data_IF_045084319630
#
_entry.id   IF_045084319630
#
_cell.length_a   1.000
_cell.length_b   1.000
_cell.length_c   1.000
_cell.angle_alpha   90.00
_cell.angle_beta   90.00
_cell.angle_gamma   90.00
#
_symmetry.space_group_name_H-M   'P 1'
#
loop_
_entity.id
_entity.type
_entity.pdbx_description
1 polymer ?
#
# COMPACT_ATOMS: atom_id res chain seq x y z
N UNK A 1 8.25 27.33 21.80
CA UNK A 1 8.73 26.59 20.79
C UNK A 1 8.19 25.51 19.99
N UNK A 2 7.63 25.76 18.52
CA UNK A 2 6.75 25.27 17.86
C UNK A 2 7.78 23.85 17.21
N UNK A 3 7.35 22.94 17.83
CA UNK A 3 7.65 21.70 17.24
C UNK A 3 6.92 21.53 16.14
N UNK A 4 7.07 21.79 15.10
CA UNK A 4 7.08 20.95 13.61
C UNK A 4 7.33 19.56 13.54
N UNK A 5 6.03 18.91 13.66
CA UNK A 5 6.10 16.94 13.62
C UNK A 5 6.75 16.70 12.66
N UNK A 6 7.92 16.43 12.54
CA UNK A 6 8.73 15.75 11.55
C UNK A 6 8.13 14.61 11.12
N UNK A 7 7.24 15.03 10.05
CA UNK A 7 6.95 13.63 8.89
C UNK A 7 8.55 12.70 9.10
N UNK A 8 8.60 11.95 9.45
CA UNK A 8 9.44 11.26 9.44
C UNK A 8 9.56 10.44 7.83
N UNK A 9 10.60 11.06 7.29
CA UNK A 9 10.59 10.70 5.51
C UNK A 9 10.60 9.40 4.86
N UNK A 10 9.13 9.51 4.17
CA UNK A 10 8.95 7.96 4.05
C UNK A 10 9.84 7.91 2.57
N UNK A 11 10.78 6.75 2.04
CA UNK A 11 11.89 6.71 1.74
C UNK A 11 11.90 7.56 0.29
N UNK A 12 12.38 8.97 0.01
CA UNK A 12 12.32 9.66 -1.02
C UNK A 12 13.93 8.86 -1.74
N UNK A 13 13.62 9.42 -3.26
CA UNK A 13 14.59 9.71 -4.11
C UNK A 13 15.23 10.50 -3.87
N UNK A 14 16.38 10.64 -3.81
CA UNK A 14 17.21 11.79 -3.41
C UNK A 14 16.75 13.10 -4.67
N UNK A 15 16.77 14.08 -4.55
CA UNK A 15 16.38 15.37 -4.89
C UNK A 15 14.77 15.23 -5.94
N UNK A 16 14.21 14.45 -5.53
CA UNK A 16 12.70 14.22 -5.86
C UNK A 16 11.88 14.88 -4.55
N UNK A 17 11.17 15.76 -4.62
CA UNK A 17 9.83 15.73 -3.50
C UNK A 17 8.68 15.23 -4.46
N UNK A 18 8.10 13.91 -3.36
CA UNK A 18 6.99 13.57 -4.19
C UNK A 18 5.78 14.79 -3.71
N UNK A 19 4.88 14.61 -4.65
CA UNK A 19 3.61 15.32 -4.49
C UNK A 19 2.92 15.31 -3.31
N UNK A 20 2.29 16.63 -2.55
CA UNK A 20 1.67 16.57 -0.97
C UNK A 20 0.26 16.45 -1.60
N UNK A 21 -0.60 17.63 -2.43
CA UNK A 21 -1.50 17.08 -2.96
C UNK A 21 -2.19 15.79 -3.05
N UNK A 22 -2.68 15.11 -2.72
CA UNK A 22 -3.49 13.52 -3.16
C UNK A 22 -4.40 14.07 -4.26
N UNK A 23 -4.70 13.23 -5.27
CA UNK A 23 -5.45 12.79 -6.11
C UNK A 23 -6.05 11.54 -6.02
N UNK A 24 -7.65 11.66 -6.20
CA UNK A 24 -8.15 10.57 -6.18
C UNK A 24 -8.72 9.82 -7.65
N UNK A 25 -8.90 8.80 -7.88
CA UNK A 25 -8.62 8.02 -8.60
C UNK A 25 -9.95 6.39 -8.42
N UNK A 26 -10.88 6.51 -9.03
CA UNK A 26 -12.03 5.74 -8.44
C UNK A 26 -12.00 4.39 -10.13
N UNK A 27 -11.54 3.29 -9.21
CA UNK A 27 -12.06 2.12 -10.56
C UNK A 27 -13.31 2.10 -10.65
N UNK A 28 -13.95 1.82 -11.70
CA UNK A 28 -15.46 1.53 -11.91
C UNK A 28 -15.92 0.27 -13.35
N UNK A 29 -14.95 -1.02 -12.70
CA UNK A 29 -15.43 -1.64 -13.84
C UNK A 29 -16.72 -2.09 -13.49
N UNK A 30 -17.55 -2.37 -14.25
CA UNK A 30 -18.46 -2.62 -14.95
C UNK A 30 -19.21 -4.14 -15.42
N UNK A 31 -18.39 -5.05 -15.59
CA UNK A 31 -18.15 -6.24 -15.52
C UNK A 31 -17.99 -6.35 -17.48
N UNK A 32 -17.83 -5.50 -18.15
CA UNK A 32 -17.41 -5.61 -19.41
C UNK A 32 -15.84 -5.46 -19.68
N UNK A 33 -14.72 -6.46 -19.65
CA UNK A 33 -13.73 -6.40 -19.76
C UNK A 33 -12.63 -5.94 -21.12
N UNK A 34 -13.46 -6.30 -21.86
CA UNK A 34 -12.96 -5.39 -23.47
C UNK A 34 -13.39 -4.19 -23.95
N UNK A 35 -14.11 -3.65 -23.26
CA UNK A 35 -14.48 -2.09 -23.68
C UNK A 35 -13.96 -1.22 -22.10
N UNK A 36 -13.80 -2.17 -20.76
CA UNK A 36 -12.97 -1.32 -20.08
C UNK A 36 -11.30 -1.73 -19.82
N UNK A 37 -10.35 -0.87 -19.60
CA UNK A 37 -9.18 -0.52 -19.49
C UNK A 37 -8.48 0.57 -18.65
N UNK A 38 -8.03 -0.12 -17.67
CA UNK A 38 -7.34 0.52 -16.39
C UNK A 38 -6.28 1.23 -16.65
N UNK A 39 -6.57 1.93 -17.77
CA UNK A 39 -5.10 2.94 -17.99
C UNK A 39 -5.12 4.58 -17.60
N UNK A 40 -4.07 4.65 -16.72
CA UNK A 40 -3.62 5.70 -15.77
C UNK A 40 -3.58 6.90 -16.58
N UNK A 41 -4.91 7.84 -16.08
CA UNK A 41 -5.40 9.03 -16.47
C UNK A 41 -3.53 9.95 -16.83
N UNK A 42 -3.69 10.44 -18.21
CA UNK A 42 -2.15 11.29 -18.59
C UNK A 42 -2.72 12.51 -17.75
N UNK A 43 -1.64 12.23 -16.87
CA UNK A 43 -1.57 13.51 -16.31
C UNK A 43 -0.03 14.64 -16.79
N UNK A 44 0.57 15.64 -16.94
CA UNK A 44 1.48 16.04 -17.53
C UNK A 44 2.74 16.41 -16.26
N UNK A 45 2.10 16.37 -15.14
CA UNK A 45 3.36 16.16 -14.04
C UNK A 45 3.00 15.12 -13.21
N UNK A 46 4.52 14.84 -12.11
CA UNK A 46 4.12 13.86 -10.99
C UNK A 46 3.24 14.15 -10.07
N UNK A 47 2.13 12.47 -9.50
CA UNK A 47 0.99 13.30 -8.96
C UNK A 47 0.87 12.13 -8.11
N UNK A 48 0.56 12.58 -6.59
CA UNK A 48 0.44 11.30 -5.59
C UNK A 48 -1.66 11.11 -5.87
N UNK A 49 -1.52 9.44 -6.07
CA UNK A 49 -2.64 9.17 -6.61
C UNK A 49 -3.57 8.01 -5.34
N UNK A 50 -4.50 8.28 -4.95
CA UNK A 50 -5.23 7.54 -3.95
C UNK A 50 -6.37 6.55 -4.96
N UNK A 51 -6.17 5.22 -5.05
CA UNK A 51 -6.49 4.67 -6.02
C UNK A 51 -7.42 3.38 -4.92
N UNK A 52 -8.89 3.04 -5.23
CA UNK A 52 -9.78 2.40 -4.88
C UNK A 52 -9.77 0.70 -5.71
N UNK A 53 -9.26 -0.11 -5.27
CA UNK A 53 -9.34 -1.38 -6.43
C UNK A 53 -10.18 -2.36 -6.30
N UNK A 54 -11.06 -2.15 -5.10
CA UNK A 54 -12.16 -2.72 -5.17
C UNK A 54 -12.93 -3.44 -5.76
N UNK A 55 -13.32 -2.93 -7.28
CA UNK A 55 -13.90 -3.11 -8.46
C UNK A 55 -13.05 -4.09 -9.29
N UNK A 56 -11.98 -4.42 -9.12
CA UNK A 56 -10.87 -4.65 -9.81
C UNK A 56 -10.25 -6.14 -9.40
N UNK A 57 -10.79 -6.39 -7.99
CA UNK A 57 -10.44 -7.38 -7.06
C UNK A 57 -12.06 -8.17 -6.72
N UNK A 58 -12.81 -8.14 -6.91
CA UNK A 58 -14.16 -8.11 -6.74
C UNK A 58 -14.25 -10.28 -7.55
N UNK A 59 -15.05 -11.17 -6.89
CA UNK A 59 -14.61 -12.45 -7.62
C UNK A 59 -15.62 -12.71 -9.41
N UNK A 60 -16.10 -11.46 -9.39
CA UNK A 60 -16.51 -11.42 -11.04
C UNK A 60 -15.97 -10.72 -11.77
N UNK A 61 -14.78 -10.23 -11.18
CA UNK A 61 -13.59 -8.93 -11.84
C UNK A 61 -13.04 -10.56 -12.81
N UNK A 62 -12.10 -10.07 -13.56
CA UNK A 62 -11.43 -11.27 -14.21
C UNK A 62 -10.14 -10.87 -14.09
N UNK A 63 -9.23 -11.95 -13.28
CA UNK A 63 -8.28 -11.96 -12.93
C UNK A 63 -6.87 -11.30 -13.31
N UNK A 64 -6.63 -11.34 -14.58
CA UNK A 64 -6.22 -10.67 -15.34
C UNK A 64 -6.48 -8.90 -15.38
N UNK A 65 -7.07 -8.26 -14.92
CA UNK A 65 -7.61 -6.99 -15.16
C UNK A 65 -6.29 -6.32 -13.76
N UNK A 66 -6.92 -7.58 -12.40
CA UNK A 66 -5.76 -6.43 -11.35
C UNK A 66 -4.11 -6.46 -11.91
N UNK A 67 -3.84 -7.65 -12.39
CA UNK A 67 -2.32 -7.91 -13.01
C UNK A 67 -1.79 -6.74 -14.06
N UNK A 68 -2.78 -6.41 -14.97
CA UNK A 68 -2.97 -5.14 -15.83
C UNK A 68 -3.08 -4.04 -15.57
N UNK A 69 -3.20 -3.89 -14.32
CA UNK A 69 -3.40 -2.50 -13.32
C UNK A 69 -2.18 -2.27 -12.68
N UNK A 70 -1.16 -3.31 -11.98
CA UNK A 70 -0.33 -3.40 -11.40
C UNK A 70 0.39 -3.35 -12.61
N UNK A 71 0.56 -3.51 -13.57
CA UNK A 71 1.89 -3.24 -14.37
C UNK A 71 1.22 -1.88 -15.46
N UNK A 72 0.79 -1.49 -15.04
CA UNK A 72 0.82 0.32 -15.79
C UNK A 72 1.08 1.41 -14.87
N UNK A 73 0.57 1.04 -13.62
CA UNK A 73 1.19 1.66 -12.03
C UNK A 73 2.29 1.49 -11.95
N UNK A 74 3.35 0.20 -12.70
CA UNK A 74 4.82 0.29 -12.18
C UNK A 74 5.22 0.75 -13.08
N UNK A 75 4.53 0.81 -14.44
CA UNK A 75 5.51 1.58 -15.22
C UNK A 75 5.82 2.99 -15.35
N UNK A 76 4.64 3.67 -14.42
CA UNK A 76 4.22 5.10 -14.19
C UNK A 76 4.88 5.34 -13.20
N UNK A 77 6.05 5.24 -13.09
CA UNK A 77 6.83 4.98 -11.45
C UNK A 77 7.77 6.91 -11.45
N UNK A 78 6.74 7.86 -11.75
CA UNK A 78 6.83 8.98 -12.19
C UNK A 78 5.80 9.77 -10.91
N UNK A 79 4.88 8.58 -10.48
CA UNK A 79 3.82 8.72 -9.64
C UNK A 79 4.00 8.21 -8.19
N UNK A 80 3.22 8.54 -7.48
CA UNK A 80 2.57 7.98 -5.94
C UNK A 80 1.70 6.93 -6.39
N UNK A 81 1.36 5.67 -6.23
CA UNK A 81 0.14 5.59 -6.12
C UNK A 81 -0.39 4.76 -4.35
N UNK A 82 -0.98 5.06 -4.16
CA UNK A 82 -1.64 4.82 -2.88
C UNK A 82 -2.75 3.67 -3.23
N UNK A 83 -2.51 2.64 -3.38
CA UNK A 83 -3.59 1.49 -3.56
C UNK A 83 -3.99 1.21 -2.75
N UNK A 84 -5.46 1.64 -2.27
CA UNK A 84 -6.46 0.99 -0.92
C UNK A 84 -7.71 -0.22 -1.40
N UNK A 85 -7.83 -0.77 -0.86
CA UNK A 85 -9.29 -1.91 -1.01
C UNK A 85 -9.80 -2.32 -0.02
N UNK A 86 -10.94 -2.70 0.22
CA UNK A 86 -11.46 -3.63 1.23
C UNK A 86 -11.46 -4.98 1.41
N UNK A 87 -10.64 -5.28 0.17
CA UNK A 87 -10.31 -7.21 0.13
C UNK A 87 -8.97 -7.67 0.13
N UNK A 88 -8.30 -7.46 1.19
CA UNK A 88 -6.81 -7.58 1.38
C UNK A 88 -6.45 -9.00 1.01
N UNK A 89 -7.34 -9.89 1.09
CA UNK A 89 -6.93 -11.44 0.54
C UNK A 89 -6.89 -11.16 -0.94
N UNK A 90 -7.48 -10.94 -1.25
CA UNK A 90 -7.65 -11.03 -3.04
C UNK A 90 -6.56 -9.95 -3.40
N UNK A 91 -5.92 -9.16 -2.81
CA UNK A 91 -5.01 -7.96 -3.26
C UNK A 91 -3.25 -8.89 -3.13
N UNK A 92 -3.29 -9.50 -1.84
CA UNK A 92 -2.34 -10.60 -1.43
C UNK A 92 -1.97 -11.63 -2.05
N UNK A 93 -3.17 -12.10 -2.96
CA UNK A 93 -3.29 -13.34 -3.81
C UNK A 93 -2.40 -12.96 -5.01
N UNK A 94 -2.93 -11.84 -5.44
CA UNK A 94 -2.56 -11.08 -6.54
C UNK A 94 -0.99 -10.54 -6.66
N UNK A 95 -0.58 -9.92 -5.53
CA UNK A 95 0.76 -9.17 -5.34
C UNK A 95 1.82 -11.10 -5.32
N UNK A 96 1.40 -11.57 -4.68
CA UNK A 96 2.42 -12.95 -4.33
C UNK A 96 2.68 -13.38 -5.48
N UNK A 97 1.47 -13.74 -6.44
CA UNK A 97 1.88 -14.31 -7.96
C UNK A 97 2.40 -13.05 -8.50
N UNK A 98 2.36 -12.09 -8.76
CA UNK A 98 3.37 -11.31 -9.47
C UNK A 98 4.42 -11.29 -8.93
N UNK A 99 5.07 -10.98 -7.82
CA UNK A 99 6.11 -11.31 -7.04
C UNK A 99 7.10 -12.70 -7.03
N UNK A 100 6.18 -13.24 -7.39
CA UNK A 100 6.66 -14.94 -7.73
C UNK A 100 6.99 -14.86 -9.37
N UNK A 101 6.08 -14.09 -10.23
CA UNK A 101 6.48 -14.23 -11.67
C UNK A 101 8.05 -13.65 -11.76
N UNK A 102 7.91 -12.23 -11.10
CA UNK A 102 9.04 -11.44 -11.31
C UNK A 102 10.45 -12.45 -10.91
N UNK A 103 10.43 -12.74 -10.17
CA UNK A 103 11.30 -13.66 -9.23
C UNK A 103 11.74 -15.24 -10.44
N UNK A 104 10.51 -15.99 -10.87
CA UNK A 104 10.96 -16.96 -11.88
C UNK A 104 11.44 -16.28 -12.93
N UNK A 105 10.73 -15.35 -13.70
CA UNK A 105 11.68 -14.65 -14.85
C UNK A 105 13.27 -13.89 -14.53
N UNK A 106 13.69 -13.78 -13.61
CA UNK A 106 14.99 -13.18 -13.05
C UNK A 106 15.59 -14.51 -13.78
N UNK A 107 15.41 -15.24 -12.69
CA UNK A 107 15.81 -16.45 -12.34
C UNK A 107 16.65 -17.36 -13.96
N UNK A 108 15.32 -17.55 -14.91
CA UNK A 108 15.55 -17.59 -16.13
C UNK A 108 17.13 -16.99 -16.56
N UNK A 109 17.16 -15.87 -15.91
CA UNK A 109 18.44 -15.35 -16.92
C UNK A 109 20.02 -15.84 -16.47
N UNK A 110 19.40 -16.16 -14.91
CA UNK A 110 20.66 -17.09 -13.51
C UNK A 110 20.76 -18.34 -14.35
N UNK A 111 20.00 -18.75 -14.51
CA UNK A 111 20.45 -19.92 -15.07
C UNK A 111 20.53 -20.01 -17.02
N UNK A 112 20.73 -19.22 -17.38
CA UNK A 112 20.64 -19.08 -18.80
C UNK A 112 21.96 -20.24 -19.25
N UNK A 113 22.39 -20.73 -20.30
CA UNK A 113 23.43 -21.39 -20.43
C UNK A 113 24.53 -20.06 -21.23
N UNK A 114 24.32 -19.49 -21.80
CA UNK A 114 24.86 -18.22 -22.51
C UNK A 114 25.90 -17.11 -21.43
N UNK A 115 26.75 -17.39 -21.39
CA UNK A 115 27.28 -16.06 -20.18
C UNK A 115 26.93 -14.41 -20.07
N UNK A 116 26.56 -13.93 -21.96
CA UNK A 116 26.13 -12.35 -22.18
C UNK A 116 25.07 -12.63 -22.00
N UNK A 117 24.04 -13.82 -21.52
CA UNK A 117 22.66 -13.49 -21.31
C UNK A 117 22.01 -13.07 -20.14
N UNK A 118 23.12 -14.07 -19.18
CA UNK A 118 22.81 -13.73 -17.77
C UNK A 118 23.41 -12.23 -17.13
N UNK A 119 24.31 -11.43 -17.87
CA UNK A 119 24.66 -10.23 -17.90
C UNK A 119 24.09 -9.13 -18.80
N UNK A 120 23.11 -9.44 -19.45
CA UNK A 120 22.57 -8.45 -20.14
C UNK A 120 21.68 -7.19 -19.56
N UNK A 121 21.23 -6.59 -20.35
CA UNK A 121 20.63 -5.26 -19.43
C UNK A 121 19.10 -5.75 -19.30
N UNK A 122 18.55 -7.07 -20.48
CA UNK A 122 17.58 -7.81 -19.39
C UNK A 122 17.10 -7.98 -18.54
N UNK A 123 18.47 -9.05 -17.86
CA UNK A 123 18.53 -9.71 -17.37
C UNK A 123 18.86 -8.46 -15.80
N UNK A 124 19.77 -7.84 -15.89
CA UNK A 124 19.76 -6.53 -14.95
C UNK A 124 18.63 -6.05 -14.78
N UNK A 125 17.68 -6.05 -15.65
CA UNK A 125 16.12 -4.95 -15.36
C UNK A 125 15.18 -6.13 -14.86
N UNK A 126 14.99 -7.47 -15.14
CA UNK A 126 14.57 -8.30 -14.30
C UNK A 126 15.05 -8.84 -12.83
N UNK A 127 16.30 -8.80 -12.18
CA UNK A 127 16.61 -8.85 -11.20
C UNK A 127 16.26 -7.73 -10.77
N UNK A 128 16.17 -6.37 -10.79
CA UNK A 128 15.54 -5.10 -10.39
C UNK A 128 14.56 -5.03 -9.93
N UNK A 129 13.45 -5.64 -11.04
CA UNK A 129 12.08 -5.39 -10.73
C UNK A 129 11.53 -6.82 -9.95
N UNK A 130 12.30 -7.92 -9.49
CA UNK A 130 12.15 -8.77 -8.67
C UNK A 130 13.01 -8.80 -7.18
N UNK A 131 13.87 -7.44 -7.33
CA UNK A 131 14.57 -7.81 -5.97
C UNK A 131 13.53 -7.00 -4.92
N UNK A 132 12.63 -6.17 -5.20
CA UNK A 132 12.17 -5.50 -4.02
C UNK A 132 11.01 -4.49 -4.95
N UNK A 133 9.65 -4.63 -3.92
CA UNK A 133 8.86 -4.27 -4.02
C UNK A 133 8.77 -2.04 -4.55
N UNK A 134 8.05 -1.92 -5.62
CA UNK A 134 8.54 -0.57 -6.07
C UNK A 134 8.13 0.74 -5.25
N UNK A 135 8.76 1.61 -4.69
CA UNK A 135 8.88 2.50 -3.88
C UNK A 135 7.48 3.28 -3.60
N UNK A 136 7.16 3.22 -5.43
CA UNK A 136 6.16 4.19 -5.47
C UNK A 136 5.24 3.85 -5.52
N UNK A 137 4.82 2.45 -4.96
CA UNK A 137 3.72 1.98 -5.17
C UNK A 137 3.35 1.69 -3.50
N UNK A 138 2.41 1.93 -3.14
CA UNK A 138 2.00 1.60 -1.45
C UNK A 138 0.54 1.14 -1.34
N UNK A 139 0.62 0.01 -0.86
CA UNK A 139 -0.69 -0.52 -0.41
C UNK A 139 -1.06 -0.38 0.65
N UNK A 140 -2.69 -0.32 0.97
CA UNK A 140 -3.30 0.11 2.18
C UNK A 140 -4.70 -0.39 2.03
N UNK A 141 -5.31 -0.84 3.61
CA UNK A 141 -6.48 -1.09 3.76
C UNK A 141 -7.48 -0.15 3.74
N UNK A 142 -8.56 -0.02 3.77
CA UNK A 142 -9.36 0.92 4.07
C UNK A 142 -10.33 0.32 5.40
N UNK A 143 -10.60 0.89 6.33
CA UNK A 143 -10.72 0.52 8.08
C UNK A 143 -12.10 1.61 8.33
N UNK A 144 -13.14 0.82 8.41
CA UNK A 144 -14.17 1.30 8.68
C UNK A 144 -14.96 1.09 10.50
N UNK A 145 -14.33 0.11 10.58
CA UNK A 145 -14.74 -0.49 11.73
C UNK A 145 -13.24 -1.53 12.58
N UNK A 146 -13.57 -1.38 14.02
CA UNK A 146 -12.59 -2.53 14.29
C UNK A 146 -12.79 -3.56 13.79
N UNK A 147 -13.74 -4.40 13.39
CA UNK A 147 -13.18 -5.86 12.78
C UNK A 147 -12.98 -5.72 11.60
N UNK A 148 -12.69 -4.55 10.41
CA UNK A 148 -12.26 -4.47 9.61
C UNK A 148 -10.52 -4.38 9.82
N UNK A 149 -9.95 -3.47 11.10
CA UNK A 149 -8.55 -3.71 11.56
C UNK A 149 -8.16 -4.83 11.48
N UNK A 150 -8.87 -5.35 12.25
CA UNK A 150 -8.70 -6.79 12.77
C UNK A 150 -8.77 -7.91 11.93
N UNK A 151 -9.25 -7.59 11.22
CA UNK A 151 -9.24 -8.43 9.65
C UNK A 151 -8.44 -8.51 8.74
N UNK A 152 -8.24 -7.04 8.40
CA UNK A 152 -7.07 -6.43 7.24
C UNK A 152 -5.75 -6.49 7.07
N UNK A 153 -5.86 -5.83 8.26
CA UNK A 153 -4.54 -5.37 8.64
C UNK A 153 -3.38 -6.37 8.50
N UNK A 154 -3.61 -8.30 9.72
CA UNK A 154 -2.79 -8.97 9.22
C UNK A 154 -2.48 -9.40 8.20
N UNK A 155 -3.30 -9.48 7.35
CA UNK A 155 -3.28 -9.61 5.86
C UNK A 155 -2.74 -8.82 4.74
N UNK A 156 -2.40 -7.78 4.92
CA UNK A 156 -1.92 -6.71 4.39
C UNK A 156 -0.09 -6.60 4.60
N UNK A 157 -0.12 -6.97 5.99
CA UNK A 157 1.11 -7.26 6.67
C UNK A 157 2.30 -8.39 5.90
N UNK A 158 0.97 -9.37 5.76
CA UNK A 158 1.90 -10.54 5.00
C UNK A 158 1.68 -10.36 3.46
N UNK A 159 1.69 -9.05 2.98
CA UNK A 159 1.46 -8.96 1.31
C UNK A 159 3.12 -7.71 1.42
N UNK A 160 3.85 -8.65 0.41
CA UNK A 160 4.89 -7.67 -0.19
C UNK A 160 4.44 -5.99 -0.78
N UNK A 161 5.05 -4.93 -0.02
CA UNK A 161 5.06 -3.87 -0.07
C UNK A 161 6.14 -3.44 -0.15
N UNK A 162 6.36 -1.83 -0.16
CA UNK A 162 7.09 -1.01 -0.07
C UNK A 162 6.47 -0.05 1.29
N UNK A 163 6.03 0.64 1.42
CA UNK A 163 4.94 0.87 1.95
C UNK A 163 3.75 0.01 2.38
N UNK A 164 3.14 0.01 3.87
CA UNK A 164 1.94 -0.80 4.02
C UNK A 164 1.02 0.63 4.63
N UNK A 165 0.00 0.78 4.36
CA UNK A 165 -0.82 1.59 5.15
C UNK A 165 -2.16 1.41 5.79
N UNK A 166 -2.89 2.11 6.88
CA UNK A 166 -3.87 2.25 7.02
C UNK A 166 -4.59 3.34 6.52
N UNK A 167 -5.80 3.15 6.24
CA UNK A 167 -6.54 4.39 5.80
C UNK A 167 -7.88 4.28 6.82
N UNK A 168 -7.85 5.24 8.07
CA UNK A 168 -9.32 4.98 8.96
C UNK A 168 -10.08 6.16 8.47
N UNK A 169 -11.29 5.53 8.05
CA UNK A 169 -12.50 5.92 7.27
C UNK A 169 -13.92 5.50 8.46
N UNK A 170 -14.01 6.01 9.44
CA UNK A 170 -14.60 5.36 10.69
C UNK A 170 -15.79 6.08 11.33
N UNK A 171 -17.11 5.96 11.91
CA UNK A 171 -18.00 6.30 12.73
C UNK A 171 -17.91 5.56 14.55
N UNK A 172 -16.42 5.49 14.83
CA UNK A 172 -16.25 4.84 16.30
C UNK A 172 -14.76 4.94 16.03
N UNK A 173 -14.20 5.23 17.35
CA UNK A 173 -12.59 4.83 17.27
C UNK A 173 -12.44 3.83 17.13
N UNK A 174 -11.35 3.59 16.37
CA UNK A 174 -10.68 2.24 16.41
C UNK A 174 -9.35 1.81 16.77
N UNK A 175 -8.56 1.00 17.59
CA UNK A 175 -7.23 0.90 17.91
C UNK A 175 -6.74 0.09 17.22
N UNK A 176 -5.34 0.48 17.04
CA UNK A 176 -4.58 0.11 15.77
C UNK A 176 -3.10 -0.37 15.86
N UNK A 177 -2.95 0.15 18.00
CA UNK A 177 -1.75 -0.05 18.29
C UNK A 177 -1.16 -1.56 18.43
N UNK A 178 -2.04 -2.63 17.82
CA UNK A 178 -1.49 -4.41 17.76
C UNK A 178 -0.61 -4.14 16.72
N UNK A 179 -0.81 -3.75 15.38
CA UNK A 179 -0.35 -3.59 14.05
C UNK A 179 0.78 -2.33 14.22
N UNK A 180 1.03 -1.23 15.19
CA UNK A 180 1.81 -0.31 14.76
C UNK A 180 3.22 -0.34 15.39
N UNK A 181 3.75 -1.75 16.29
CA UNK A 181 4.54 -1.78 16.57
C UNK A 181 5.11 -3.39 16.53
N UNK A 182 5.75 -3.87 16.33
CA UNK A 182 6.62 -5.48 16.66
C UNK A 182 6.12 -5.84 17.99
N UNK A 183 5.64 -5.44 19.32
CA UNK A 183 5.76 -5.75 20.14
C UNK A 183 4.08 -5.57 20.48
N UNK A 184 3.40 -4.88 19.75
CA UNK A 184 2.28 -5.19 19.56
C UNK A 184 1.56 -6.09 18.71
N UNK A 185 2.39 -6.53 18.28
CA UNK A 185 1.36 -8.12 17.58
C UNK A 185 0.49 -9.05 18.58
N UNK A 186 -0.67 -8.97 18.45
CA UNK A 186 -1.78 -9.97 19.20
C UNK A 186 -1.69 -11.36 18.93
N UNK A 187 -0.83 -12.00 18.38
CA UNK A 187 -0.56 -13.17 18.36
C UNK A 187 0.68 -13.41 18.88
N UNK A 188 1.52 -12.68 19.62
CA UNK A 188 2.21 -12.76 19.84
C UNK A 188 2.58 -12.08 21.71
N UNK A 189 1.60 -11.89 22.32
CA UNK A 189 1.03 -10.93 23.27
C UNK A 189 2.34 -10.85 24.12
N UNK A 190 3.38 -9.95 23.42
CA UNK A 190 4.54 -9.65 24.19
C UNK A 190 5.24 -10.30 24.52
N UNK A 191 5.56 -11.54 24.03
CA UNK A 191 7.00 -12.36 24.11
C UNK A 191 7.04 -12.13 23.20
N UNK A 192 8.56 -12.35 23.49
CA UNK A 192 10.35 -11.57 22.25
C UNK A 192 11.28 -13.18 21.97
N UNK A 193 10.64 -14.06 22.78
CA UNK A 193 11.20 -15.71 21.81
C UNK A 193 10.64 -17.30 22.32
N UNK A 194 10.22 -17.78 21.63
CA UNK A 194 10.93 -18.21 20.16
C UNK A 194 8.91 -18.13 19.14
N UNK A 195 8.33 -17.27 18.44
CA UNK A 195 7.78 -17.54 17.23
C UNK A 195 8.07 -16.83 16.10
N UNK A 196 7.69 -17.20 15.14
CA UNK A 196 7.98 -16.71 13.44
C UNK A 196 7.49 -15.91 13.39
N UNK A 197 6.70 -14.67 14.38
CA UNK A 197 5.71 -12.99 13.63
C UNK A 197 7.00 -12.40 12.87
N UNK A 198 7.26 -12.68 11.93
CA UNK A 198 8.13 -11.96 10.85
C UNK A 198 7.29 -10.70 10.31
N UNK A 199 5.79 -10.41 10.77
CA UNK A 199 5.07 -9.51 10.35
C UNK A 199 5.58 -8.45 10.43
N UNK A 200 5.94 -7.22 9.92
CA UNK A 200 6.14 -5.93 10.07
C UNK A 200 5.12 -4.99 10.54
N UNK A 201 5.18 -3.98 11.14
CA UNK A 201 4.35 -2.96 11.87
C UNK A 201 4.27 -2.76 9.87
N UNK A 202 3.07 -1.61 10.46
CA UNK A 202 2.12 -0.77 9.61
C UNK A 202 3.45 0.22 9.12
N UNK A 203 3.69 0.99 8.45
CA UNK A 203 4.33 1.88 7.64
C UNK A 203 4.01 3.28 7.89
N UNK A 204 2.53 3.15 7.80
CA UNK A 204 1.93 4.75 7.54
C UNK A 204 0.17 4.29 7.94
N UNK A 205 -0.29 5.73 9.17
CA UNK A 205 -1.32 5.45 9.41
C UNK A 205 -2.16 6.88 8.90
N UNK A 206 -3.05 6.64 7.71
CA UNK A 206 -3.64 8.05 7.28
C UNK A 206 -5.08 8.12 7.69
N UNK A 207 -5.71 9.23 7.82
CA UNK A 207 -7.24 9.75 8.22
C UNK A 207 -7.71 10.01 6.99
N UNK A 208 -8.99 9.82 6.57
CA UNK A 208 -9.77 10.73 6.00
C UNK A 208 -10.71 11.19 6.69
N UNK A 209 -11.11 12.66 6.85
CA UNK A 209 -11.75 13.31 7.58
C UNK A 209 -12.92 13.76 6.50
N UNK A 210 -14.38 13.52 6.28
CA UNK A 210 -15.26 14.44 5.47
C UNK A 210 -15.66 15.12 6.16
N UNK A 211 -15.53 16.30 5.58
CA UNK A 211 -16.33 17.64 6.22
C UNK A 211 -17.88 17.43 6.42
N UNK A 212 -18.29 16.89 5.55
CA UNK A 212 -19.88 16.49 6.15
C UNK A 212 -20.07 15.93 7.08
N UNK A 213 -18.96 15.15 8.13
CA UNK A 213 -19.17 14.96 9.31
C UNK A 213 -18.75 15.47 10.48
N UNK A 214 -19.73 15.75 11.89
CA UNK A 214 -18.63 16.59 12.80
C UNK A 214 -17.15 15.38 13.15
N UNK A 215 -16.26 16.25 12.64
CA UNK A 215 -14.67 16.24 12.98
C UNK A 215 -15.07 15.73 14.49
N UNK A 216 -14.76 14.26 14.64
CA UNK A 216 -14.69 14.10 16.65
C UNK A 216 -13.20 14.36 16.65
N UNK A 217 -12.69 15.31 16.95
CA UNK A 217 -11.53 16.00 17.38
C UNK A 217 -10.87 14.99 18.82
N UNK A 218 -11.84 14.22 19.10
CA UNK A 218 -11.01 12.97 20.23
C UNK A 218 -10.42 12.01 20.22
N UNK A 219 -10.76 11.48 18.47
CA UNK A 219 -10.50 10.23 17.55
C UNK A 219 -9.37 10.59 16.64
N UNK A 220 -9.41 11.62 16.90
CA UNK A 220 -8.03 12.24 15.81
C UNK A 220 -6.96 12.58 17.01
N UNK A 221 -7.29 13.07 17.90
CA UNK A 221 -6.42 12.69 18.99
C UNK A 221 -6.29 11.74 19.63
N UNK A 222 -6.95 11.00 19.69
CA UNK A 222 -6.62 9.11 20.24
C UNK A 222 -5.65 8.31 18.98
N UNK A 223 -5.58 8.42 17.74
CA UNK A 223 -5.55 8.35 16.79
C UNK A 223 -3.73 8.71 16.74
N UNK A 224 -3.59 10.32 17.00
CA UNK A 224 -1.88 10.91 17.13
C UNK A 224 -1.57 10.25 18.41
N UNK A 225 -1.90 9.95 19.32
CA UNK A 225 -1.30 9.45 20.83
C UNK A 225 -1.13 7.93 20.42
N UNK A 226 -2.00 7.24 19.61
CA UNK A 226 -1.58 5.83 19.26
C UNK A 226 -0.11 5.79 18.43
N UNK A 227 0.08 6.82 17.55
CA UNK A 227 1.13 6.73 16.56
C UNK A 227 2.46 7.48 17.46
N UNK A 228 2.22 8.14 18.32
CA UNK A 228 2.97 8.59 18.85
C UNK A 228 4.19 7.66 20.41
N UNK A 229 3.05 6.86 20.41
CA UNK A 229 3.59 5.62 21.50
C UNK A 229 3.89 4.75 20.67
N UNK A 230 3.73 4.72 19.13
CA UNK A 230 4.53 3.50 18.30
C UNK A 230 5.03 3.72 17.44
N UNK A 231 6.06 5.03 17.51
CA UNK A 231 6.67 5.64 16.51
C UNK A 231 6.27 5.78 15.17
N UNK A 232 5.06 5.93 15.08
CA UNK A 232 4.48 5.55 13.45
C UNK A 232 4.19 6.89 13.30
N UNK A 233 4.34 7.48 12.11
CA UNK A 233 3.24 8.83 10.78
C UNK A 233 1.94 8.30 11.10
N UNK A 234 1.12 9.26 11.28
CA UNK A 234 -0.20 9.68 11.52
C UNK A 234 -0.68 10.78 10.51
N UNK A 235 -1.16 10.65 9.64
CA UNK A 235 -1.66 11.62 8.39
C UNK A 235 -2.73 12.02 7.96
N UNK A 236 -3.22 12.90 8.79
CA UNK A 236 -4.55 13.16 8.61
C UNK A 236 -5.07 14.28 7.37
N UNK A 237 -5.43 13.68 6.38
CA UNK A 237 -6.10 14.64 5.35
C UNK A 237 -8.39 14.93 5.79
N UNK A 238 -7.94 16.05 5.29
CA UNK A 238 -9.07 16.86 5.49
C UNK A 238 -10.01 16.49 3.97
N UNK A 239 -10.85 16.29 3.45
CA UNK A 239 -11.45 15.59 2.42
C UNK A 239 -12.20 17.21 1.82
N UNK A 240 -11.38 17.94 1.45
CA UNK A 240 -11.70 18.89 0.61
C UNK A 240 -11.95 17.97 -0.74
N UNK A 241 -13.65 17.91 -1.22
CA UNK A 241 -14.45 17.93 -2.51
C UNK A 241 -13.89 18.94 -3.16
#
# INVERSE_FOLDING_TARGET
>A
MSLTPTIQHLPHRPGTHWPTKTTLWQLDYQGDPITWWPHIPEWRHPHRVRVNIDTILDPDAPEWLAHTFFQEIEIADKHVFEVITTRPTQLRTIIIDREQHKHDYADAFGNHPIPTRRSSPAAREAHRRAGTAPRHIWLGVLITTQHDADQHIPTLLDTPAAIRFAVVDQDAPVNLVPWMSAAGCPACRGWTTPHTCTQPPLDLVTMTIDDTRPINETWVNDLHAQGEESDIAIDIHPAHR
#
